data_IF_803943170915
#
_entry.id   IF_803943170915
#
_cell.length_a   1.000
_cell.length_b   1.000
_cell.length_c   1.000
_cell.angle_alpha   90.00
_cell.angle_beta   90.00
_cell.angle_gamma   90.00
#
_symmetry.space_group_name_H-M   'P 1'
#
loop_
_entity.id
_entity.type
_entity.pdbx_description
1 polymer ?
#
# COMPACT_ATOMS: atom_id res chain seq x y z
N UNK A 1 28.31 -6.23 -44.73
CA UNK A 1 28.96 -5.63 -43.81
C UNK A 1 28.51 -5.44 -42.52
N UNK A 2 28.76 -6.00 -41.72
CA UNK A 2 28.25 -6.07 -40.21
C UNK A 2 28.35 -4.29 -39.55
N UNK A 3 26.97 -4.10 -39.07
CA UNK A 3 26.51 -2.86 -38.36
C UNK A 3 27.33 -3.02 -37.16
N UNK A 4 28.39 -2.41 -36.87
CA UNK A 4 28.92 -2.48 -35.60
C UNK A 4 28.26 -1.52 -34.13
N UNK A 5 27.86 -0.60 -34.81
CA UNK A 5 26.97 0.67 -34.28
C UNK A 5 25.32 0.40 -33.61
N UNK A 6 24.99 -0.85 -33.91
CA UNK A 6 23.60 -1.53 -32.97
C UNK A 6 24.29 -2.27 -32.11
N UNK A 7 24.58 -1.84 -30.85
CA UNK A 7 24.41 -3.21 -30.47
C UNK A 7 23.31 -4.01 -30.22
N UNK A 8 23.09 -5.05 -30.55
CA UNK A 8 22.09 -5.95 -30.18
C UNK A 8 21.60 -6.08 -29.00
N UNK A 9 20.67 -5.25 -28.79
CA UNK A 9 19.54 -5.77 -27.65
C UNK A 9 18.95 -6.84 -28.54
N UNK A 10 19.26 -7.89 -28.18
CA UNK A 10 19.31 -8.88 -27.85
C UNK A 10 18.49 -9.13 -27.30
N UNK A 11 17.03 -9.01 -26.82
CA UNK A 11 16.11 -9.88 -26.07
C UNK A 11 16.89 -10.33 -24.76
N UNK A 12 17.22 -10.17 -24.44
CA UNK A 12 16.73 -10.55 -22.77
C UNK A 12 16.07 -9.86 -22.38
N UNK A 13 14.99 -9.62 -22.40
CA UNK A 13 13.88 -9.51 -21.78
C UNK A 13 13.75 -11.07 -21.05
N UNK A 14 14.08 -10.41 -19.32
CA UNK A 14 13.39 -11.69 -18.56
C UNK A 14 12.33 -11.62 -19.11
N UNK A 15 11.25 -12.64 -19.23
CA UNK A 15 10.20 -13.03 -19.23
C UNK A 15 9.64 -13.30 -18.26
N UNK A 16 9.20 -12.70 -17.14
CA UNK A 16 9.05 -13.05 -16.04
C UNK A 16 8.06 -14.50 -16.42
N UNK A 17 8.25 -15.85 -16.15
CA UNK A 17 7.05 -16.56 -16.36
C UNK A 17 5.65 -16.52 -16.17
N UNK A 18 4.55 -16.67 -16.63
CA UNK A 18 3.65 -16.40 -16.83
C UNK A 18 3.09 -17.37 -15.38
N UNK A 19 3.10 -18.02 -14.82
CA UNK A 19 3.00 -18.77 -13.99
C UNK A 19 3.27 -17.97 -12.55
N UNK A 20 4.77 -17.08 -12.37
CA UNK A 20 5.52 -16.58 -11.25
C UNK A 20 4.16 -15.79 -11.31
N UNK A 21 3.95 -14.39 -12.08
CA UNK A 21 3.10 -13.70 -12.17
C UNK A 21 1.92 -14.07 -11.45
N UNK A 22 0.94 -14.87 -12.18
CA UNK A 22 -0.69 -15.55 -11.77
C UNK A 22 0.39 -15.75 -10.42
N UNK A 23 1.31 -16.18 -9.67
CA UNK A 23 1.32 -16.88 -8.03
C UNK A 23 1.17 -15.80 -7.72
N UNK A 24 1.91 -14.61 -7.85
CA UNK A 24 2.09 -13.65 -7.06
C UNK A 24 0.96 -12.95 -6.85
N UNK A 25 0.24 -12.65 -8.10
CA UNK A 25 -0.63 -11.87 -7.97
C UNK A 25 -2.23 -12.51 -7.20
N UNK A 26 -2.33 -13.93 -7.05
CA UNK A 26 -3.08 -15.02 -6.23
C UNK A 26 -2.87 -14.59 -4.47
N UNK A 27 -1.31 -14.96 -4.36
CA UNK A 27 -0.98 -13.77 -3.10
C UNK A 27 -1.67 -12.39 -2.30
N UNK A 28 -1.32 -11.54 -3.71
CA UNK A 28 -2.29 -10.61 -2.97
C UNK A 28 -3.54 -10.40 -3.08
N UNK A 29 -4.09 -11.08 -4.16
CA UNK A 29 -5.42 -10.76 -4.38
C UNK A 29 -5.99 -11.50 -3.10
N UNK A 30 -5.61 -12.51 -2.54
CA UNK A 30 -6.39 -13.60 -1.64
C UNK A 30 -5.89 -13.27 -0.31
N UNK A 31 -4.74 -12.91 0.07
CA UNK A 31 -3.94 -12.72 1.71
C UNK A 31 -3.49 -11.31 1.51
N UNK A 32 -3.02 -10.51 0.30
CA UNK A 32 -2.47 -9.35 1.10
C UNK A 32 -3.72 -8.46 1.14
N UNK A 33 -4.63 -8.29 -0.17
CA UNK A 33 -5.57 -7.20 -0.31
C UNK A 33 -6.58 -6.99 0.78
N UNK A 34 -7.38 -8.55 1.66
CA UNK A 34 -8.22 -8.94 2.64
C UNK A 34 -7.09 -8.39 3.68
N UNK A 35 -6.47 -8.33 4.05
CA UNK A 35 -5.51 -8.32 5.45
C UNK A 35 -5.10 -6.51 5.72
N UNK A 36 -4.53 -5.99 4.15
CA UNK A 36 -5.26 -4.67 3.80
C UNK A 36 -6.27 -3.68 4.08
N UNK A 37 -7.12 -4.55 3.77
CA UNK A 37 -8.97 -4.23 4.02
C UNK A 37 -9.09 -4.05 5.25
N UNK A 38 -8.60 -5.39 6.30
CA UNK A 38 -8.84 -5.28 7.89
C UNK A 38 -7.77 -4.32 8.51
N UNK A 39 -6.66 -4.07 7.86
CA UNK A 39 -5.69 -3.34 8.89
C UNK A 39 -6.60 -2.27 8.52
N UNK A 40 -6.90 -1.52 7.45
CA UNK A 40 -7.95 -0.40 7.51
C UNK A 40 -8.85 -0.12 8.41
N UNK A 41 -9.93 -1.06 8.12
CA UNK A 41 -10.60 -1.47 9.01
C UNK A 41 -10.43 -0.65 10.58
N UNK A 42 -9.26 -1.86 11.29
CA UNK A 42 -8.77 -1.32 12.26
C UNK A 42 -8.31 -0.07 12.66
N UNK A 43 -7.81 0.60 11.49
CA UNK A 43 -7.14 1.94 11.78
C UNK A 43 -8.51 3.00 11.88
N UNK A 44 -9.75 2.79 10.69
CA UNK A 44 -10.76 3.02 11.21
C UNK A 44 -11.76 3.21 12.46
N UNK A 45 -11.45 2.35 13.06
CA UNK A 45 -12.26 1.65 14.51
C UNK A 45 -11.70 2.36 15.19
N UNK A 46 -10.45 2.40 15.13
CA UNK A 46 -9.48 3.14 16.38
C UNK A 46 -9.29 4.64 16.73
N UNK A 47 -9.58 5.28 15.02
CA UNK A 47 -10.02 6.68 15.34
C UNK A 47 -11.27 7.51 15.44
N UNK A 48 -12.61 6.09 15.08
CA UNK A 48 -13.90 6.52 16.01
C UNK A 48 -13.94 6.57 17.24
N UNK A 49 -13.24 5.16 17.90
CA UNK A 49 -13.12 4.96 19.11
C UNK A 49 -12.40 6.34 20.18
N UNK A 50 -11.53 6.95 19.19
CA UNK A 50 -10.92 8.39 19.80
C UNK A 50 -11.57 9.59 19.62
N UNK A 51 -12.47 9.45 18.71
CA UNK A 51 -13.56 10.45 18.56
C UNK A 51 -14.54 10.27 19.41
N UNK A 52 -14.82 9.22 20.17
CA UNK A 52 -16.11 8.26 20.63
C UNK A 52 -15.52 8.85 22.23
N UNK A 53 -14.29 8.31 22.21
CA UNK A 53 -13.95 8.98 23.71
C UNK A 53 -13.61 10.19 24.00
N UNK A 54 -13.07 10.97 23.31
CA UNK A 54 -12.88 12.00 23.42
C UNK A 54 -14.43 12.77 23.51
N UNK A 55 -15.76 13.09 22.79
CA UNK A 55 -16.68 13.44 22.75
C UNK A 55 -17.28 12.86 23.87
N UNK A 56 -17.42 11.99 24.68
CA UNK A 56 -18.24 11.32 25.52
C UNK A 56 -17.40 11.57 26.94
N UNK A 57 -16.71 11.99 27.22
CA UNK A 57 -15.75 12.33 28.35
C UNK A 57 -15.37 13.91 28.59
N UNK A 58 -16.65 14.99 28.33
CA UNK A 58 -16.34 16.32 28.49
C UNK A 58 -15.15 17.22 29.42
N UNK A 59 -15.35 16.15 30.80
CA UNK A 59 -14.89 16.93 31.91
C UNK A 59 -13.80 16.22 32.64
N UNK A 60 -13.57 15.17 31.61
CA UNK A 60 -12.08 14.52 32.04
C UNK A 60 -10.99 14.51 31.07
N UNK A 61 -10.50 15.40 31.78
CA UNK A 61 -9.11 15.93 30.65
C UNK A 61 -8.38 14.62 30.60
N UNK A 62 -8.14 13.65 31.41
CA UNK A 62 -7.31 12.74 30.68
C UNK A 62 -7.44 11.34 30.24
N UNK A 63 -9.14 11.32 29.55
CA UNK A 63 -9.80 10.15 29.01
C UNK A 63 -9.94 11.26 27.65
N UNK A 64 -10.10 12.96 27.63
CA UNK A 64 -9.77 13.10 26.33
C UNK A 64 -8.30 13.25 25.41
N UNK A 65 -7.74 13.28 26.51
CA UNK A 65 -6.06 13.16 25.92
C UNK A 65 -5.88 11.80 24.94
N UNK A 66 -6.42 10.68 25.59
CA UNK A 66 -6.29 9.33 25.34
C UNK A 66 -6.99 9.38 24.31
N UNK A 67 -8.53 9.97 24.29
CA UNK A 67 -8.82 9.69 22.91
C UNK A 67 -8.54 10.97 21.40
N UNK A 68 -7.51 11.75 21.88
CA UNK A 68 -6.85 12.61 21.04
C UNK A 68 -6.07 11.69 20.73
N UNK A 69 -4.94 11.25 21.26
CA UNK A 69 -3.84 10.64 20.95
C UNK A 69 -4.74 9.09 20.23
N UNK A 70 -5.44 8.80 20.41
CA UNK A 70 -6.65 7.22 19.75
C UNK A 70 -6.69 7.77 18.28
N UNK A 71 -7.28 9.21 17.96
CA UNK A 71 -7.73 9.71 16.82
C UNK A 71 -6.33 10.03 16.31
N UNK A 72 -5.23 10.65 16.20
CA UNK A 72 -3.91 10.65 15.81
C UNK A 72 -3.69 9.30 15.59
N UNK A 73 -3.41 8.44 15.86
CA UNK A 73 -3.07 7.46 15.96
C UNK A 73 -3.49 6.40 14.58
N UNK A 74 -4.95 6.26 14.48
CA UNK A 74 -5.79 6.40 13.67
C UNK A 74 -5.34 7.12 12.06
N UNK A 75 -5.42 8.04 12.33
CA UNK A 75 -5.26 8.46 10.99
C UNK A 75 -3.62 7.87 10.44
N UNK A 76 -2.30 8.64 11.43
CA UNK A 76 -0.91 7.67 11.19
C UNK A 76 -1.46 6.42 10.55
N UNK A 77 -2.09 5.60 11.21
CA UNK A 77 -2.82 4.35 10.13
C UNK A 77 -3.04 4.54 8.86
N UNK A 78 -3.58 5.04 8.72
CA UNK A 78 -4.46 5.60 7.37
C UNK A 78 -3.54 5.98 6.67
N UNK A 79 -2.78 7.01 7.18
CA UNK A 79 -1.53 7.61 6.25
C UNK A 79 -0.71 6.95 5.74
N UNK A 80 -0.40 5.92 6.63
CA UNK A 80 0.57 5.15 5.84
C UNK A 80 0.23 3.70 4.83
N UNK A 81 -1.28 3.50 4.90
CA UNK A 81 -1.67 2.40 4.00
C UNK A 81 -1.50 3.76 2.91
N UNK A 82 -2.02 4.50 2.88
CA UNK A 82 -1.93 5.78 1.27
C UNK A 82 -0.73 5.97 0.81
N UNK A 83 0.16 5.89 2.17
CA UNK A 83 1.83 6.08 1.96
C UNK A 83 2.65 4.81 1.14
N UNK A 84 1.67 3.97 1.27
CA UNK A 84 2.58 2.44 0.52
C UNK A 84 1.74 2.38 -1.05
N UNK A 85 0.92 2.64 -1.69
CA UNK A 85 0.21 2.65 -2.90
C UNK A 85 0.48 3.96 -3.49
N UNK A 86 1.31 4.97 -2.74
CA UNK A 86 1.82 6.05 -3.81
C UNK A 86 3.35 5.95 -3.74
N UNK A 87 3.88 5.15 -3.02
CA UNK A 87 5.26 4.64 -2.81
C UNK A 87 5.64 3.18 -3.90
N UNK A 88 4.19 2.72 -4.14
CA UNK A 88 4.76 1.60 -5.34
C UNK A 88 4.34 1.93 -6.32
N UNK A 89 3.01 3.31 -6.77
CA UNK A 89 3.30 3.90 -7.61
C UNK A 89 4.76 4.62 -8.14
N UNK A 90 4.81 5.09 -7.62
CA UNK A 90 6.32 6.13 -8.12
C UNK A 90 7.20 4.89 -8.15
N UNK A 91 7.92 4.68 -7.68
CA UNK A 91 8.97 3.05 -8.13
C UNK A 91 8.78 2.45 -9.32
N UNK A 92 7.28 2.11 -9.33
CA UNK A 92 7.38 1.16 -10.48
C UNK A 92 7.42 1.97 -12.15
N UNK A 93 6.68 3.36 -12.00
CA UNK A 93 6.91 4.39 -12.61
C UNK A 93 8.40 4.90 -13.25
N UNK A 94 9.11 4.74 -11.86
CA UNK A 94 10.54 5.30 -11.89
C UNK A 94 11.08 4.40 -12.58
N UNK A 95 11.22 3.04 -12.80
CA UNK A 95 12.05 2.03 -12.68
C UNK A 95 11.63 1.66 -14.79
N UNK A 96 10.75 1.17 -15.01
CA UNK A 96 9.72 1.08 -16.21
C UNK A 96 8.48 1.19 -16.07
N UNK A 97 7.93 1.94 -16.65
CA UNK A 97 6.95 2.68 -17.04
C UNK A 97 6.12 1.77 -18.73
N UNK A 98 7.12 1.10 -19.02
CA UNK A 98 5.91 -0.30 -19.57
C UNK A 98 5.79 -1.54 -19.07
N UNK A 99 6.43 -1.95 -17.87
CA UNK A 99 5.89 -3.00 -17.19
C UNK A 99 4.96 -2.67 -16.14
N UNK A 100 3.18 -3.23 -16.32
CA UNK A 100 2.22 -2.89 -15.76
C UNK A 100 2.14 -4.13 -14.72
N UNK A 101 2.86 -4.08 -13.63
CA UNK A 101 2.90 -4.87 -12.18
C UNK A 101 1.40 -5.13 -11.51
N UNK A 102 1.14 -3.34 -11.97
CA UNK A 102 -0.17 -3.16 -10.91
C UNK A 102 -1.48 -3.78 -11.04
N UNK A 103 -1.37 -4.05 -12.81
CA UNK A 103 -2.94 -5.37 -13.29
C UNK A 103 -2.59 -6.04 -11.73
N UNK A 104 -1.87 -7.17 -11.31
CA UNK A 104 -1.56 -7.71 -10.68
C UNK A 104 -1.74 -7.48 -9.14
N UNK A 105 -1.84 -6.31 -8.56
CA UNK A 105 -1.96 -5.96 -7.46
C UNK A 105 -3.17 -5.03 -7.39
#
# INVERSE_FOLDING_TARGET
MINIFLPNIAEAAVLIPASVLTFVGKIYSNILNPLIALMFAVAVAYFIFGIVTYIWNPDNAELREKGRIGMIWGIVGMAIMVSVFAIMHFLINSIDPSIDVMKYV
#
